data_IF_690273781326
#
_entry.id   IF_690273781326
#
_cell.length_a   1.000
_cell.length_b   1.000
_cell.length_c   1.000
_cell.angle_alpha   90.00
_cell.angle_beta   90.00
_cell.angle_gamma   90.00
#
_symmetry.space_group_name_H-M   'P 1'
#
loop_
_entity.id
_entity.type
_entity.pdbx_description
1 polymer ?
#
# COMPACT_ATOMS: atom_id res chain seq x y z
N UNK A 1 -0.40 -15.31 -9.03
CA UNK A 1 -0.10 -16.11 -8.13
C UNK A 1 0.96 -15.79 -7.09
N UNK A 2 0.77 -15.11 -5.81
CA UNK A 2 1.41 -14.96 -4.97
C UNK A 2 1.04 -16.18 -4.13
N UNK A 3 2.20 -17.19 -3.91
CA UNK A 3 2.19 -17.93 -3.14
C UNK A 3 1.81 -17.78 -1.56
N UNK A 4 0.87 -17.59 -0.85
CA UNK A 4 0.98 -17.79 0.66
C UNK A 4 1.44 -18.01 1.29
N UNK A 5 2.94 -18.05 1.33
CA UNK A 5 3.70 -18.64 2.48
C UNK A 5 3.09 -18.27 3.83
N UNK A 6 2.52 -19.40 4.08
CA UNK A 6 1.95 -19.41 5.49
C UNK A 6 2.88 -18.76 6.63
N UNK A 7 2.45 -17.49 7.23
CA UNK A 7 3.50 -16.74 8.00
C UNK A 7 3.93 -17.07 9.26
N UNK A 8 3.12 -18.24 9.43
CA UNK A 8 3.35 -19.19 10.49
C UNK A 8 4.74 -20.31 10.24
N UNK A 9 5.65 -20.28 9.43
CA UNK A 9 6.23 -21.41 8.94
C UNK A 9 7.84 -20.59 9.07
N UNK A 10 7.85 -19.55 9.45
CA UNK A 10 9.10 -18.87 8.76
C UNK A 10 9.38 -18.64 10.80
N UNK A 11 11.13 -18.59 10.64
CA UNK A 11 11.62 -18.34 11.45
C UNK A 11 11.38 -16.59 11.86
N UNK A 12 11.17 -15.94 12.94
CA UNK A 12 11.42 -14.55 13.49
C UNK A 12 11.99 -13.33 12.91
N UNK A 13 13.63 -13.53 12.66
CA UNK A 13 14.13 -13.35 11.86
C UNK A 13 14.14 -13.04 10.01
N UNK A 14 13.25 -14.20 9.50
CA UNK A 14 12.90 -13.99 8.09
C UNK A 14 11.89 -13.49 8.27
N UNK A 15 10.85 -13.28 9.03
CA UNK A 15 9.36 -12.50 9.39
C UNK A 15 10.04 -11.27 9.14
N UNK A 16 10.57 -10.71 9.88
CA UNK A 16 11.08 -8.97 9.88
C UNK A 16 11.89 -8.37 8.85
N UNK A 17 12.51 -9.77 8.13
CA UNK A 17 13.09 -9.63 6.79
C UNK A 17 11.94 -8.47 6.12
N UNK A 18 11.33 -9.57 5.95
CA UNK A 18 10.41 -9.81 4.57
C UNK A 18 9.15 -8.65 5.26
N UNK A 19 8.90 -7.99 6.48
CA UNK A 19 8.19 -7.12 6.87
C UNK A 19 9.10 -6.11 6.12
N UNK A 20 10.68 -5.59 6.67
CA UNK A 20 11.46 -4.51 6.26
C UNK A 20 11.20 -4.34 4.57
N UNK A 21 11.65 -5.47 3.85
CA UNK A 21 11.02 -5.49 2.82
C UNK A 21 10.09 -4.57 2.13
N UNK A 22 9.05 -5.09 2.61
CA UNK A 22 7.66 -4.89 1.93
C UNK A 22 6.95 -3.15 2.72
N UNK A 23 7.66 -2.96 4.11
CA UNK A 23 7.40 -1.33 4.62
C UNK A 23 8.17 -0.54 3.29
N UNK A 24 9.47 -0.91 3.11
CA UNK A 24 10.18 -0.09 2.05
C UNK A 24 9.12 -0.66 0.53
N UNK A 25 8.51 -1.16 0.22
CA UNK A 25 8.18 -1.17 -1.18
C UNK A 25 6.50 -0.60 -0.80
N UNK A 26 6.25 -0.46 0.29
CA UNK A 26 4.75 0.65 0.21
C UNK A 26 5.13 1.90 0.18
N UNK A 27 6.45 2.49 1.19
CA UNK A 27 6.61 3.38 0.62
C UNK A 27 7.31 4.33 -0.62
N UNK A 28 7.69 3.23 -1.44
CA UNK A 28 7.58 3.65 -2.82
C UNK A 28 6.75 3.83 -3.37
N UNK A 29 5.68 2.76 -3.04
CA UNK A 29 4.31 2.89 -4.15
C UNK A 29 3.71 4.33 -3.57
N UNK A 30 3.53 4.79 -2.20
CA UNK A 30 2.76 5.94 -1.85
C UNK A 30 3.98 7.02 -2.72
N UNK A 31 4.61 7.11 -2.31
CA UNK A 31 5.64 7.87 -2.95
C UNK A 31 5.87 8.52 -4.34
N UNK A 32 6.28 7.46 -5.29
CA UNK A 32 6.05 7.06 -6.57
C UNK A 32 4.63 7.24 -7.19
N UNK A 33 4.05 6.15 -7.36
CA UNK A 33 2.51 6.17 -7.83
C UNK A 33 0.72 7.12 -7.09
N UNK A 34 1.06 7.06 -5.82
CA UNK A 34 0.09 7.38 -5.13
C UNK A 34 -0.15 8.99 -5.22
N UNK A 35 1.52 9.73 -5.08
CA UNK A 35 1.60 11.22 -5.28
C UNK A 35 1.40 11.69 -6.56
N UNK A 36 1.89 11.11 -7.15
CA UNK A 36 1.84 11.41 -8.93
C UNK A 36 0.73 11.64 -9.47
N UNK A 37 -0.55 10.31 -8.69
CA UNK A 37 -1.47 10.21 -9.28
C UNK A 37 -2.72 11.31 -8.94
N UNK A 38 -2.47 11.92 -7.25
CA UNK A 38 -3.04 12.99 -6.64
C UNK A 38 -2.58 14.48 -7.16
N UNK A 39 -1.45 14.24 -7.61
CA UNK A 39 -0.80 15.75 -8.18
C UNK A 39 -1.67 15.86 -9.68
N UNK A 40 -1.53 14.99 -10.68
CA UNK A 40 -2.28 14.90 -11.64
C UNK A 40 -3.35 15.44 -11.45
N UNK A 41 -4.44 14.74 -10.64
CA UNK A 41 -5.65 14.76 -9.98
C UNK A 41 -6.23 16.20 -9.68
N UNK A 42 -5.23 16.92 -8.97
CA UNK A 42 -4.99 18.21 -8.49
C UNK A 42 -4.91 19.40 -9.47
N UNK A 43 -4.07 19.02 -10.54
CA UNK A 43 -3.91 19.82 -11.57
C UNK A 43 -5.17 19.84 -12.34
N UNK A 44 -5.45 18.48 -12.81
CA UNK A 44 -7.02 18.73 -13.90
C UNK A 44 -8.33 19.24 -13.00
N UNK A 45 -8.05 19.14 -11.74
CA UNK A 45 -9.62 19.67 -10.36
C UNK A 45 -9.38 21.34 -10.73
N UNK A 46 -7.93 22.20 -11.01
CA UNK A 46 -8.31 23.25 -10.74
C UNK A 46 -9.10 23.99 -11.93
N UNK A 47 -9.66 25.35 -11.68
CA UNK A 47 -10.86 25.88 -12.70
C UNK A 47 -9.71 26.37 -14.05
N UNK A 48 -9.50 25.91 -15.41
CA UNK A 48 -9.23 26.04 -16.15
C UNK A 48 -9.84 27.11 -17.21
N UNK A 49 -9.67 28.25 -17.74
CA UNK A 49 -9.99 29.15 -18.26
C UNK A 49 -9.78 28.36 -20.06
N UNK A 50 -10.99 27.35 -20.47
CA UNK A 50 -10.51 26.76 -21.88
C UNK A 50 -12.04 26.96 -22.10
N UNK A 51 -11.58 27.16 -23.44
CA UNK A 51 -12.75 27.26 -24.69
C UNK A 51 -13.93 26.24 -24.98
N UNK A 52 -13.42 24.58 -24.72
CA UNK A 52 -14.68 23.50 -24.55
C UNK A 52 -14.21 22.75 -23.15
N UNK A 53 -15.08 22.58 -22.38
CA UNK A 53 -15.09 21.73 -20.90
C UNK A 53 -15.15 20.65 -21.14
N UNK A 54 -15.49 19.86 -22.21
CA UNK A 54 -15.60 18.54 -21.91
C UNK A 54 -14.70 17.34 -22.33
N UNK A 55 -13.57 17.82 -23.16
CA UNK A 55 -12.14 16.71 -22.66
C UNK A 55 -11.25 16.85 -21.24
N UNK A 56 -11.69 18.28 -20.75
CA UNK A 56 -11.31 18.36 -19.22
C UNK A 56 -12.05 17.76 -18.31
N UNK A 57 -12.97 17.55 -18.32
CA UNK A 57 -13.96 16.44 -17.53
C UNK A 57 -14.06 15.08 -17.76
N UNK A 58 -13.06 14.87 -18.72
CA UNK A 58 -13.30 13.44 -19.15
C UNK A 58 -11.90 12.78 -18.91
N UNK A 59 -11.13 13.86 -18.83
CA UNK A 59 -9.67 13.51 -18.20
C UNK A 59 -9.36 13.53 -17.13
N UNK A 60 -10.13 14.20 -16.09
CA UNK A 60 -10.97 14.35 -14.45
C UNK A 60 -11.49 13.48 -14.14
N UNK A 61 -12.22 12.41 -14.74
CA UNK A 61 -13.14 11.86 -14.30
C UNK A 61 -12.23 10.58 -14.50
N UNK A 62 -11.07 10.25 -15.59
CA UNK A 62 -10.09 8.77 -15.73
C UNK A 62 -9.23 9.40 -14.37
N UNK A 63 -8.58 10.48 -14.04
CA UNK A 63 -7.97 10.80 -13.26
C UNK A 63 -8.45 10.10 -11.81
N UNK A 64 -9.60 10.50 -11.71
CA UNK A 64 -10.27 10.19 -10.01
C UNK A 64 -10.25 8.32 -9.94
N UNK A 65 -10.69 7.74 -11.24
CA UNK A 65 -10.97 6.46 -11.32
C UNK A 65 -9.46 6.00 -10.90
N UNK A 66 -8.57 6.74 -11.96
CA UNK A 66 -6.88 5.62 -11.61
C UNK A 66 -6.53 6.30 -9.85
N UNK A 67 -7.29 7.15 -9.51
CA UNK A 67 -6.47 7.47 -8.11
C UNK A 67 -7.29 6.89 -7.32
N UNK A 68 -8.88 6.27 -7.33
CA UNK A 68 -9.24 5.31 -6.83
C UNK A 68 -8.89 3.83 -6.31
N UNK A 69 -8.19 3.32 -8.01
CA UNK A 69 -7.91 2.25 -8.12
C UNK A 69 -6.31 2.27 -6.81
N UNK A 70 -5.27 3.69 -7.35
CA UNK A 70 -4.14 3.21 -6.38
C UNK A 70 -4.07 3.15 -5.21
N UNK A 71 -5.22 3.89 -4.88
CA UNK A 71 -5.84 3.53 -3.48
C UNK A 71 -6.42 2.68 -2.75
N UNK A 72 -7.26 1.72 -3.64
CA UNK A 72 -7.24 0.18 -2.98
C UNK A 72 -5.95 -0.30 -3.18
N UNK A 73 -5.35 -0.36 -4.03
CA UNK A 73 -3.94 -1.07 -4.06
C UNK A 73 -2.99 -1.00 -3.02
N UNK A 74 -2.74 0.65 -2.62
CA UNK A 74 -2.25 0.88 -1.41
C UNK A 74 -3.14 0.67 0.00
N UNK A 75 -4.32 0.39 -0.12
CA UNK A 75 -4.81 -0.33 1.19
C UNK A 75 -4.80 -1.60 1.23
N UNK A 76 -4.86 -2.13 0.33
CA UNK A 76 -4.35 -3.47 0.39
C UNK A 76 -3.15 -4.19 0.89
N UNK A 77 -2.12 -3.05 0.53
CA UNK A 77 -0.15 -3.35 0.72
C UNK A 77 -0.61 -3.11 2.27
N UNK A 78 -0.87 -2.12 2.89
CA UNK A 78 -1.04 -1.65 4.39
C UNK A 78 -1.98 -3.06 5.19
N UNK A 79 -3.18 -3.61 4.81
CA UNK A 79 -4.05 -4.25 5.15
C UNK A 79 -3.10 -5.54 5.31
N UNK A 80 -2.20 -5.82 4.20
CA UNK A 80 -1.48 -7.14 4.29
C UNK A 80 -0.25 -7.31 5.60
N UNK A 81 0.58 -5.93 5.18
CA UNK A 81 1.57 -5.82 5.95
C UNK A 81 1.08 -5.46 7.76
N UNK A 82 -0.16 -4.92 8.14
CA UNK A 82 -0.66 -5.03 9.51
C UNK A 82 -0.64 -6.51 9.62
N UNK A 83 -1.07 -7.97 8.89
CA UNK A 83 -1.54 -8.87 9.19
C UNK A 83 0.01 -9.88 9.38
N UNK A 84 1.33 -9.26 8.62
CA UNK A 84 2.35 -9.48 8.50
C UNK A 84 2.92 -9.05 10.34
N UNK A 85 3.20 -7.90 10.36
CA UNK A 85 3.38 -7.30 11.53
C UNK A 85 2.99 -8.00 12.79
N UNK A 86 1.69 -8.35 12.84
CA UNK A 86 0.69 -8.98 14.00
C UNK A 86 0.86 -10.23 13.96
N UNK A 87 0.94 -11.16 12.55
CA UNK A 87 1.97 -12.30 12.68
C UNK A 87 3.40 -12.44 13.92
N UNK A 88 4.08 -11.19 13.48
CA UNK A 88 5.47 -11.13 13.98
C UNK A 88 5.22 -10.88 15.80
N UNK A 89 4.62 -10.14 15.91
CA UNK A 89 4.09 -9.86 17.22
C UNK A 89 3.40 -11.03 17.98
N UNK A 90 2.83 -12.11 17.53
CA UNK A 90 2.18 -13.09 18.23
C UNK A 90 3.31 -14.42 18.37
N UNK A 91 4.83 -14.15 17.05
CA UNK A 91 5.08 -15.24 17.19
C UNK A 91 6.27 -14.55 18.26
N UNK A 92 6.84 -13.49 18.60
CA UNK A 92 7.44 -12.90 19.36
C UNK A 92 7.17 -13.21 21.39
N UNK A 93 5.65 -13.55 21.40
CA UNK A 93 4.90 -13.62 22.80
C UNK A 93 5.38 -14.81 23.07
N UNK A 94 4.80 -15.81 21.54
CA UNK A 94 5.08 -17.04 21.93
C UNK A 94 5.87 -17.69 22.41
N UNK A 95 7.32 -17.25 22.34
CA UNK A 95 8.81 -17.39 21.96
C UNK A 95 9.29 -16.72 23.84
N UNK A 96 8.96 -15.58 24.01
CA UNK A 96 8.74 -15.04 25.15
C UNK A 96 8.10 -15.70 26.34
N UNK A 97 6.98 -16.19 26.04
CA UNK A 97 6.49 -17.23 27.49
C UNK A 97 7.24 -18.43 26.98
N UNK A 98 7.81 -19.00 26.08
CA UNK A 98 8.36 -20.21 26.43
C UNK A 98 9.83 -20.53 26.84
N UNK A 99 10.48 -19.17 26.54
CA UNK A 99 11.42 -18.89 27.37
C UNK A 99 11.67 -18.31 28.87
N UNK A 100 10.41 -18.03 29.44
CA UNK A 100 9.81 -18.27 30.85
C UNK A 100 9.55 -19.40 31.47
N UNK A 101 9.19 -20.13 31.21
CA UNK A 101 9.08 -21.59 31.82
C UNK A 101 9.85 -22.43 31.53
#
# INVERSE_FOLDING_TARGET
MVTERSFRRLPLRDLLTDAEKRTRDLVEHLNITLLARLADLHDLSRPIRRRSHYPTLHALQNALLKTIETNTEARQLIDYLAQELNEILQHAQREQLARRI
#
